data_IF_436909607387
#
_entry.id   IF_436909607387
#
_cell.length_a   1.000
_cell.length_b   1.000
_cell.length_c   1.000
_cell.angle_alpha   90.00
_cell.angle_beta   90.00
_cell.angle_gamma   90.00
#
_symmetry.space_group_name_H-M   'P 1'
#
loop_
_entity.id
_entity.type
_entity.pdbx_description
1 polymer ?
#
# COMPACT_ATOMS: atom_id res chain seq x y z
N UNK A 1 -9.17 -20.98 -11.02
CA UNK A 1 -9.83 -19.52 -10.21
C UNK A 1 -8.09 -18.98 -9.29
N UNK A 2 -8.25 -17.75 -9.42
CA UNK A 2 -7.07 -16.27 -9.44
C UNK A 2 -6.60 -16.73 -7.84
N UNK A 3 -5.39 -16.97 -7.25
CA UNK A 3 -5.45 -17.17 -5.72
C UNK A 3 -4.71 -15.92 -6.10
N UNK A 4 -5.02 -15.07 -4.76
CA UNK A 4 -4.18 -14.18 -4.21
C UNK A 4 -3.18 -14.00 -3.12
N UNK A 5 -1.77 -13.88 -3.56
CA UNK A 5 -0.56 -14.51 -2.55
C UNK A 5 -0.61 -13.28 -1.32
N UNK A 6 -0.56 -13.07 -0.40
CA UNK A 6 -0.44 -12.44 0.75
C UNK A 6 0.51 -12.87 1.70
N UNK A 7 0.97 -12.15 2.66
CA UNK A 7 2.18 -12.10 2.96
C UNK A 7 1.65 -11.32 4.62
N UNK A 8 1.33 -12.39 5.37
CA UNK A 8 0.87 -12.11 6.73
C UNK A 8 2.58 -11.74 8.13
N UNK A 9 2.06 -11.34 9.01
CA UNK A 9 2.89 -11.23 9.87
C UNK A 9 2.73 -12.41 10.92
N UNK A 10 3.25 -13.36 11.09
CA UNK A 10 3.13 -14.27 11.48
C UNK A 10 3.43 -14.60 13.42
N UNK A 11 4.54 -13.59 13.44
CA UNK A 11 5.26 -13.48 15.15
C UNK A 11 5.53 -11.96 14.83
N UNK A 12 5.97 -11.67 16.06
CA UNK A 12 6.34 -10.66 16.50
C UNK A 12 8.26 -10.68 16.25
N UNK A 13 8.86 -9.93 15.39
CA UNK A 13 10.11 -9.64 15.55
C UNK A 13 11.13 -9.26 17.50
N UNK A 14 11.77 -10.00 17.38
CA UNK A 14 12.93 -9.52 18.51
C UNK A 14 14.28 -9.29 17.54
N UNK A 15 14.54 -7.75 17.79
CA UNK A 15 15.74 -7.17 17.08
C UNK A 15 15.41 -7.46 15.65
N UNK A 16 16.15 -7.52 14.60
CA UNK A 16 15.71 -7.48 13.44
C UNK A 16 14.81 -8.54 12.82
N UNK A 17 13.53 -8.05 11.96
CA UNK A 17 12.84 -9.10 11.11
C UNK A 17 13.48 -10.32 10.58
N UNK A 18 13.28 -11.60 10.30
CA UNK A 18 13.81 -12.60 9.55
C UNK A 18 12.45 -13.33 9.10
N UNK A 19 12.92 -14.35 7.88
CA UNK A 19 12.15 -14.98 7.36
C UNK A 19 10.88 -15.60 8.24
N UNK A 20 10.81 -16.25 9.04
CA UNK A 20 9.81 -16.53 10.39
C UNK A 20 9.06 -16.36 10.91
N UNK A 21 9.19 -14.38 10.52
CA UNK A 21 8.10 -13.90 11.20
C UNK A 21 7.15 -13.42 10.17
N UNK A 22 6.97 -14.09 8.81
CA UNK A 22 6.17 -13.67 7.86
C UNK A 22 5.77 -15.11 7.61
N UNK A 23 4.81 -15.52 6.81
CA UNK A 23 4.13 -16.54 6.42
C UNK A 23 3.18 -16.12 5.48
N UNK A 24 3.26 -16.76 4.23
CA UNK A 24 2.77 -16.96 2.93
C UNK A 24 1.59 -17.64 3.03
N UNK A 25 0.36 -16.86 2.49
CA UNK A 25 -1.22 -17.08 2.50
C UNK A 25 -1.34 -16.93 1.01
N UNK A 26 -2.30 -17.93 0.81
CA UNK A 26 -3.09 -18.11 -0.73
C UNK A 26 -5.00 -17.64 0.04
N UNK A 27 -5.05 -16.85 -0.53
CA UNK A 27 -6.75 -16.48 -0.85
C UNK A 27 -7.26 -16.24 -2.15
N UNK A 28 -8.80 -16.91 -2.18
CA UNK A 28 -9.42 -17.10 -3.91
C UNK A 28 -9.24 -15.41 -4.10
N UNK A 29 -8.98 -15.08 -5.26
CA UNK A 29 -9.57 -13.40 -5.50
C UNK A 29 -10.58 -13.06 -6.06
N UNK A 30 -11.67 -12.21 -5.22
CA UNK A 30 -12.90 -11.74 -5.13
C UNK A 30 -13.46 -11.30 -6.92
N UNK A 31 -14.40 -12.30 -7.36
CA UNK A 31 -14.92 -12.30 -8.80
C UNK A 31 -15.43 -11.10 -8.22
N UNK A 32 -15.38 -9.84 -9.55
CA UNK A 32 -16.13 -8.91 -9.61
C UNK A 32 -17.38 -8.65 -9.64
N UNK A 33 -18.20 -9.78 -9.41
CA UNK A 33 -19.77 -9.52 -9.12
C UNK A 33 -19.66 -9.74 -7.58
N UNK A 34 -18.66 -9.71 -7.00
CA UNK A 34 -18.93 -10.25 -5.41
C UNK A 34 -18.57 -9.11 -4.78
N UNK A 35 -18.14 -7.76 -5.50
CA UNK A 35 -17.96 -6.48 -4.76
C UNK A 35 -19.44 -5.95 -4.72
N UNK A 36 -18.94 -5.47 -3.11
CA UNK A 36 -20.14 -4.57 -3.05
C UNK A 36 -20.07 -3.18 -3.47
N UNK A 37 -20.93 -1.91 -3.08
CA UNK A 37 -20.69 -0.94 -4.16
C UNK A 37 -20.09 -0.01 -3.12
N UNK A 38 -19.24 0.63 -3.69
CA UNK A 38 -18.15 1.90 -3.23
C UNK A 38 -16.80 1.00 -2.98
N UNK A 39 -16.63 -0.77 -3.72
CA UNK A 39 -15.89 -1.24 -3.80
C UNK A 39 -14.56 -1.28 -5.23
N UNK A 40 -13.47 -1.57 -4.50
CA UNK A 40 -12.49 -1.55 -6.29
C UNK A 40 -11.93 -2.76 -5.39
N UNK A 41 -11.38 -3.67 -6.35
CA UNK A 41 -10.64 -4.75 -6.67
C UNK A 41 -9.41 -3.74 -7.34
N UNK A 42 -8.21 -3.98 -6.69
CA UNK A 42 -6.86 -3.72 -7.10
C UNK A 42 -5.70 -4.83 -7.58
N UNK A 43 -5.11 -4.96 -8.77
CA UNK A 43 -4.08 -5.83 -9.09
C UNK A 43 -2.78 -4.77 -8.27
N UNK A 44 -1.85 -4.97 -7.65
CA UNK A 44 -0.86 -4.34 -7.10
C UNK A 44 0.27 -4.92 -8.27
N UNK A 45 1.34 -4.28 -8.95
CA UNK A 45 2.63 -3.98 -9.38
C UNK A 45 3.23 -3.66 -8.53
N UNK A 46 3.92 -3.15 -7.76
CA UNK A 46 4.80 -2.40 -6.41
C UNK A 46 4.25 -2.08 -5.17
N UNK A 47 5.38 -2.69 -4.36
CA UNK A 47 4.85 -2.35 -2.93
C UNK A 47 6.25 -1.90 -2.41
N UNK A 48 5.97 -0.86 -1.55
CA UNK A 48 7.21 0.07 -1.06
C UNK A 48 7.47 -0.61 0.14
N UNK A 49 8.53 -1.30 0.55
CA UNK A 49 9.27 -1.39 1.82
C UNK A 49 9.93 -0.06 2.25
N UNK A 50 9.16 0.30 3.71
CA UNK A 50 9.69 1.28 4.43
C UNK A 50 9.92 1.04 6.00
N UNK A 51 10.63 1.96 6.02
CA UNK A 51 11.19 1.64 7.69
C UNK A 51 9.98 1.58 9.05
N UNK A 52 9.06 2.60 8.87
CA UNK A 52 7.77 2.46 9.80
C UNK A 52 6.93 1.36 9.33
N UNK A 53 7.45 -0.01 8.69
CA UNK A 53 6.36 -0.96 9.41
C UNK A 53 7.12 -2.14 10.41
N UNK A 54 8.52 -1.89 10.42
CA UNK A 54 9.26 -2.36 11.84
C UNK A 54 9.08 -2.39 12.61
N UNK A 55 8.37 -0.88 13.24
CA UNK A 55 7.96 -0.41 14.23
C UNK A 55 6.43 -0.77 14.62
N UNK A 56 6.09 -0.70 13.44
CA UNK A 56 4.61 -1.77 13.79
C UNK A 56 4.23 -3.02 13.79
N UNK A 57 5.29 -3.69 13.51
CA UNK A 57 5.44 -5.34 14.09
C UNK A 57 5.52 -5.31 15.93
N UNK A 58 5.81 -4.10 16.63
CA UNK A 58 6.16 -4.08 18.07
C UNK A 58 4.41 -3.77 18.16
N UNK A 59 4.26 -4.79 19.64
CA UNK A 59 3.08 -3.47 20.49
C UNK A 59 3.49 -2.52 21.39
N UNK A 60 4.59 -1.97 21.21
CA UNK A 60 4.40 -0.64 21.59
C UNK A 60 3.67 0.16 21.18
N UNK A 61 3.02 1.05 22.75
CA UNK A 61 2.90 2.55 22.25
C UNK A 61 3.20 2.94 20.97
N UNK A 62 2.37 4.06 20.33
CA UNK A 62 2.94 4.47 19.14
C UNK A 62 1.92 5.64 18.60
N UNK A 63 2.47 6.11 17.75
CA UNK A 63 1.45 6.94 16.77
C UNK A 63 0.45 6.37 16.16
N UNK A 64 0.73 5.10 15.68
CA UNK A 64 -0.62 4.75 14.90
C UNK A 64 -0.14 3.04 15.71
N UNK A 65 -1.63 2.34 15.50
CA UNK A 65 -1.71 0.53 15.97
C UNK A 65 -0.73 -0.09 15.42
N UNK A 66 -0.39 -1.40 16.34
CA UNK A 66 0.26 -2.65 15.98
C UNK A 66 0.02 -3.19 14.85
N UNK A 67 0.50 -3.44 13.95
CA UNK A 67 0.22 -4.60 13.00
C UNK A 67 -0.45 -6.11 13.69
N UNK A 68 -1.69 -6.43 13.26
CA UNK A 68 -2.13 -7.68 14.25
C UNK A 68 -2.06 -8.85 13.30
N UNK A 69 -1.28 -9.27 14.34
CA UNK A 69 -0.90 -11.09 14.05
C UNK A 69 -2.08 -11.79 13.01
N UNK A 70 -1.58 -12.40 12.34
CA UNK A 70 -2.69 -13.17 10.75
C UNK A 70 -3.10 -12.00 10.05
N UNK A 71 -2.79 -10.76 10.06
CA UNK A 71 -3.08 -10.04 9.34
C UNK A 71 -1.79 -9.82 8.14
N UNK A 72 -2.81 -9.51 6.81
CA UNK A 72 -1.70 -9.08 5.64
C UNK A 72 -0.68 -7.76 6.03
N UNK A 73 0.28 -8.09 5.65
CA UNK A 73 1.29 -6.87 6.08
C UNK A 73 0.90 -5.56 5.84
N UNK A 74 1.16 -4.25 6.70
CA UNK A 74 0.50 -3.18 5.92
C UNK A 74 1.66 -2.57 4.82
N UNK A 75 1.74 -2.02 3.59
CA UNK A 75 2.53 -1.49 3.26
C UNK A 75 1.36 -0.44 2.00
N UNK A 76 2.21 0.63 1.18
CA UNK A 76 2.08 1.73 0.52
C UNK A 76 2.26 0.19 -1.08
N UNK A 77 1.03 0.70 -1.85
CA UNK A 77 1.47 -0.15 -3.02
C UNK A 77 1.21 0.52 -3.82
N UNK A 78 0.95 0.34 -5.66
CA UNK A 78 0.78 0.93 -6.47
C UNK A 78 0.42 -0.37 -7.55
N UNK A 79 -0.84 -0.02 -8.69
CA UNK A 79 -1.42 -1.10 -9.11
C UNK A 79 -2.93 -0.62 -9.96
N UNK A 80 -3.43 -1.32 -10.14
CA UNK A 80 -4.17 -1.42 -11.75
C UNK A 80 -5.83 -1.70 -10.87
N UNK A 81 -6.60 -1.26 -11.11
CA UNK A 81 -7.79 -1.39 -11.35
C UNK A 81 -8.12 -2.64 -11.77
N UNK A 82 -8.93 -4.01 -11.18
CA UNK A 82 -9.49 -4.95 -12.39
C UNK A 82 -10.77 -5.25 -12.09
N UNK A 83 -11.52 -4.62 -11.25
CA UNK A 83 -12.80 -4.73 -11.21
C UNK A 83 -13.45 -3.55 -9.90
N UNK A 84 -14.33 -2.80 -9.98
CA UNK A 84 -15.26 -1.46 -9.73
C UNK A 84 -16.56 -1.56 -9.29
N UNK A 85 -16.77 -1.41 -8.56
CA UNK A 85 -18.61 -0.78 -7.93
C UNK A 85 -17.99 0.27 -7.34
N UNK A 86 -17.58 1.10 -7.73
CA UNK A 86 -17.45 2.96 -7.16
C UNK A 86 -17.03 3.63 -8.34
N UNK A 87 -17.71 4.76 -8.97
CA UNK A 87 -18.08 5.71 -10.05
C UNK A 87 -16.89 5.98 -9.98
N UNK A 88 -16.18 6.45 -9.33
CA UNK A 88 -15.12 7.28 -9.53
C UNK A 88 -13.97 6.36 -9.95
N UNK A 89 -13.58 5.15 -10.40
CA UNK A 89 -12.49 4.14 -10.36
C UNK A 89 -13.35 3.43 -11.80
N UNK A 90 -12.74 3.57 -12.89
CA UNK A 90 -12.59 2.45 -13.77
C UNK A 90 -11.48 1.62 -13.95
N UNK A 91 -12.08 0.20 -14.49
CA UNK A 91 -11.11 -0.77 -14.74
C UNK A 91 -10.07 -0.10 -15.76
N UNK A 92 -8.55 -0.47 -14.84
CA UNK A 92 -7.60 -0.07 -16.08
C UNK A 92 -6.95 1.24 -15.42
N UNK A 93 -7.69 1.71 -14.53
CA UNK A 93 -7.29 3.16 -13.53
C UNK A 93 -6.03 2.59 -12.69
N UNK A 94 -4.51 3.36 -13.34
CA UNK A 94 -3.76 3.35 -12.37
C UNK A 94 -3.82 3.90 -10.76
N UNK A 95 -3.67 3.26 -9.94
CA UNK A 95 -3.90 3.77 -8.30
C UNK A 95 -2.33 3.53 -7.28
N UNK A 96 -2.49 4.41 -6.38
CA UNK A 96 -2.15 4.24 -5.41
C UNK A 96 -2.60 4.07 -3.97
N UNK A 97 -2.03 3.68 -2.83
CA UNK A 97 -2.81 3.18 -1.86
C UNK A 97 -2.34 2.36 -0.81
N UNK A 98 -3.07 2.02 0.03
CA UNK A 98 -1.83 1.44 1.34
C UNK A 98 -2.56 0.02 1.47
N UNK A 99 -2.20 -0.86 -0.02
CA UNK A 99 -3.02 -2.22 -0.36
C UNK A 99 -2.34 -3.18 0.85
N UNK A 100 -0.91 -3.33 1.23
CA UNK A 100 -0.59 -4.12 1.81
C UNK A 100 0.74 -5.32 1.00
N UNK A 101 0.89 -6.34 1.95
CA UNK A 101 1.44 -6.86 1.01
C UNK A 101 1.14 -8.38 0.51
N UNK A 102 0.54 -7.86 -0.67
CA UNK A 102 -0.43 -9.13 -1.69
C UNK A 102 -0.48 -8.50 -2.58
N UNK A 103 -0.70 -9.36 -3.90
CA UNK A 103 -0.78 -9.37 -5.35
C UNK A 103 -2.28 -8.50 -5.49
N UNK A 104 -3.82 -8.87 -4.48
CA UNK A 104 -4.73 -7.97 -4.81
C UNK A 104 -5.04 -7.72 -3.75
N UNK A 105 -5.69 -5.87 -3.88
CA UNK A 105 -6.28 -5.87 -2.66
C UNK A 105 -7.56 -5.46 -2.92
N UNK A 106 -9.30 -5.60 -1.78
CA UNK A 106 -10.40 -5.12 -2.18
C UNK A 106 -10.36 -3.70 -1.33
N UNK A 107 -10.39 -2.98 -1.55
CA UNK A 107 -10.16 -1.33 -1.15
C UNK A 107 -11.63 -0.91 -0.80
N UNK A 108 -12.30 -0.17 0.21
CA UNK A 108 -13.90 -0.11 0.32
C UNK A 108 -13.19 1.71 0.14
N UNK A 109 -13.22 1.92 -1.29
CA UNK A 109 -13.03 3.11 -1.72
C UNK A 109 -13.86 4.82 -1.84
N UNK A 110 -14.97 4.83 -1.15
CA UNK A 110 -15.84 5.31 -0.21
C UNK A 110 -15.36 6.42 0.24
N UNK A 111 -14.47 6.16 1.06
CA UNK A 111 -13.47 7.06 1.75
C UNK A 111 -12.48 7.99 1.11
N UNK A 112 -12.70 9.01 0.94
CA UNK A 112 -11.84 10.11 0.07
C UNK A 112 -10.07 9.51 0.92
N UNK A 113 -9.09 9.54 0.30
CA UNK A 113 -7.70 9.34 0.46
C UNK A 113 -7.32 8.01 0.14
N UNK A 114 -7.67 7.07 1.07
CA UNK A 114 -7.66 5.62 0.64
C UNK A 114 -7.57 5.25 -0.07
N UNK A 115 -7.79 4.97 -1.66
CA UNK A 115 -7.13 5.11 -2.74
C UNK A 115 -7.22 6.03 -3.73
N UNK A 116 -6.32 6.66 -4.44
CA UNK A 116 -6.07 7.44 -5.60
C UNK A 116 -5.68 7.50 -6.52
N UNK A 117 -6.13 7.96 -7.66
CA UNK A 117 -5.85 8.09 -9.11
C UNK A 117 -4.33 8.34 -9.24
N UNK A 118 -3.47 7.70 -9.91
CA UNK A 118 -2.53 8.60 -10.91
C UNK A 118 -2.31 8.90 -12.59
N UNK A 119 -1.42 9.52 -12.89
CA UNK A 119 -1.21 9.80 -14.26
C UNK A 119 0.11 8.89 -13.92
N UNK A 120 0.11 8.47 -15.20
CA UNK A 120 0.91 7.39 -15.76
C UNK A 120 1.64 7.57 -17.46
N UNK A 121 1.56 8.99 -17.71
CA UNK A 121 1.73 9.40 -18.93
C UNK A 121 2.92 9.31 -19.38
N UNK A 122 3.52 10.50 -18.34
CA UNK A 122 4.93 10.46 -18.15
C UNK A 122 5.97 10.67 -16.62
N UNK A 123 4.97 9.59 -16.60
CA UNK A 123 5.86 9.08 -14.90
C UNK A 123 5.56 7.96 -14.57
N UNK A 124 6.55 6.82 -14.30
CA UNK A 124 6.38 5.82 -14.34
C UNK A 124 5.69 5.08 -12.57
N UNK A 125 4.72 4.24 -13.00
CA UNK A 125 3.81 4.28 -11.90
C UNK A 125 4.59 3.55 -10.45
N UNK A 126 5.84 3.01 -10.59
CA UNK A 126 6.46 3.07 -9.34
C UNK A 126 6.77 4.02 -8.41
N UNK A 127 7.09 5.34 -9.65
CA UNK A 127 7.45 6.55 -8.90
C UNK A 127 6.59 7.14 -7.82
N UNK A 128 5.43 6.62 -7.95
CA UNK A 128 4.43 7.28 -6.56
C UNK A 128 4.79 6.43 -5.53
N UNK A 129 5.62 5.74 -5.33
CA UNK A 129 5.19 5.18 -3.98
C UNK A 129 7.42 5.92 -3.56
N UNK A 130 8.11 6.76 -4.51
CA UNK A 130 8.77 6.89 -4.35
C UNK A 130 8.71 8.92 -4.28
N UNK A 131 9.73 9.08 -5.41
CA UNK A 131 10.08 10.62 -6.23
C UNK A 131 8.88 11.33 -5.70
N UNK A 132 7.36 11.07 -6.21
CA UNK A 132 6.39 11.90 -6.42
C UNK A 132 5.03 11.24 -5.42
N UNK A 133 5.65 10.61 -4.86
CA UNK A 133 5.07 9.98 -3.20
C UNK A 133 5.52 10.79 -1.92
N UNK A 134 5.09 10.20 -1.03
CA UNK A 134 5.34 10.48 0.34
C UNK A 134 6.95 10.85 0.65
N UNK A 135 7.89 9.88 0.01
CA UNK A 135 9.15 10.15 0.21
C UNK A 135 9.54 11.28 -0.31
N UNK A 136 8.98 11.69 -1.72
CA UNK A 136 9.53 13.09 -2.57
C UNK A 136 9.23 14.03 -1.76
N UNK A 137 7.86 14.19 -1.19
CA UNK A 137 6.75 15.24 -0.65
C UNK A 137 7.95 15.59 0.76
N UNK A 138 7.91 14.76 1.49
CA UNK A 138 9.34 14.92 2.66
C UNK A 138 10.31 15.05 2.29
N UNK A 139 10.99 14.89 1.29
CA UNK A 139 12.42 15.41 0.96
C UNK A 139 12.24 17.12 0.38
N UNK A 140 10.99 17.31 -0.21
CA UNK A 140 10.91 18.49 -0.80
C UNK A 140 10.31 19.78 0.31
N UNK A 141 9.58 18.91 1.28
CA UNK A 141 9.57 19.95 2.50
C UNK A 141 11.38 20.29 3.00
N UNK A 142 11.32 19.06 3.43
CA UNK A 142 12.60 19.17 4.51
C UNK A 142 13.55 20.25 3.87
N UNK A 143 13.77 20.07 2.51
CA UNK A 143 14.49 21.01 2.07
C UNK A 143 14.24 22.60 1.52
N UNK A 144 13.09 22.37 1.60
CA UNK A 144 12.71 24.29 1.06
C UNK A 144 11.98 24.69 2.36
N UNK A 145 11.30 23.87 3.66
CA UNK A 145 10.67 24.30 4.74
C UNK A 145 11.53 24.58 6.03
N UNK A 146 12.00 23.59 5.68
CA UNK A 146 13.37 23.14 6.84
C UNK A 146 14.57 24.02 6.75
N UNK A 147 15.44 23.11 6.15
CA UNK A 147 16.73 23.58 5.37
C UNK A 147 17.29 25.02 4.72
N UNK A 148 16.32 25.34 3.99
CA UNK A 148 16.33 26.43 2.96
C UNK A 148 17.23 26.50 2.52
N UNK A 149 18.25 26.11 1.53
CA UNK A 149 19.45 25.94 0.80
C UNK A 149 19.95 27.54 0.32
N UNK A 150 20.94 27.86 0.79
CA UNK A 150 21.08 29.28 -0.19
C UNK A 150 22.15 29.04 -1.20
N UNK A 151 22.17 29.15 -2.53
CA UNK A 151 23.24 29.49 -3.08
C UNK A 151 24.36 29.80 -2.88
N UNK A 152 25.65 28.88 -3.39
CA UNK A 152 27.08 28.83 -2.61
C UNK A 152 27.75 28.06 -3.57
#
# INVERSE_FOLDING_TARGET
MTLNQQIVLDSRPTGEPTVENFRLVETPVPAAEALADGQVLVRHHYLSLDPYMRGRMNEAKSYAQPQPLDAVMIGGTVGEVVASRNPHFAVGDKVVGMGGWQEYALVDAGQRGVLQKVDTTHIPLSAYLGAVGMPGVTAWMGLTQIIEPKAG
#
